data_IF_310533322822
#
_entry.id   IF_310533322822
#
_cell.length_a   1.000
_cell.length_b   1.000
_cell.length_c   1.000
_cell.angle_alpha   90.00
_cell.angle_beta   90.00
_cell.angle_gamma   90.00
#
_symmetry.space_group_name_H-M   'P 1'
#
loop_
_entity.id
_entity.type
_entity.pdbx_description
1 polymer ?
#
# COMPACT_ATOMS: atom_id res chain seq x y z
N UNK A 1 5.42 -10.86 -29.62
CA UNK A 1 5.14 -10.31 -28.19
C UNK A 1 4.25 -10.98 -27.35
N UNK A 2 4.99 -12.03 -26.24
CA UNK A 2 3.91 -12.95 -25.48
C UNK A 2 3.02 -12.25 -24.50
N UNK A 3 1.87 -12.81 -24.92
CA UNK A 3 1.10 -11.84 -23.46
C UNK A 3 0.97 -13.05 -22.80
N UNK A 4 1.41 -13.74 -21.43
CA UNK A 4 1.16 -14.67 -20.26
C UNK A 4 1.17 -13.90 -18.97
N UNK A 5 0.52 -14.78 -18.13
CA UNK A 5 0.60 -14.37 -16.79
C UNK A 5 1.78 -15.14 -16.11
N UNK A 6 2.78 -14.34 -15.66
CA UNK A 6 4.28 -15.19 -14.77
C UNK A 6 3.42 -15.95 -13.19
N UNK A 7 4.18 -17.11 -13.22
CA UNK A 7 3.74 -17.99 -12.32
C UNK A 7 5.02 -17.77 -11.32
N UNK A 8 6.49 -18.08 -12.30
CA UNK A 8 7.42 -17.98 -11.07
C UNK A 8 8.33 -17.57 -12.14
N UNK A 9 9.34 -17.17 -10.96
CA UNK A 9 10.52 -16.45 -11.67
C UNK A 9 11.70 -16.94 -10.92
N UNK A 10 12.80 -18.08 -11.43
CA UNK A 10 13.66 -18.42 -10.43
C UNK A 10 15.27 -17.96 -11.12
N UNK A 11 16.10 -17.13 -10.18
CA UNK A 11 17.24 -17.12 -10.69
C UNK A 11 18.01 -18.12 -10.61
N UNK A 12 18.89 -18.17 -11.60
CA UNK A 12 19.94 -19.47 -11.97
C UNK A 12 21.00 -18.73 -12.04
N UNK A 13 22.28 -19.41 -12.53
CA UNK A 13 23.23 -19.30 -12.24
C UNK A 13 24.16 -18.10 -13.56
N UNK A 14 23.64 -18.15 -14.38
CA UNK A 14 24.04 -17.39 -15.95
C UNK A 14 22.64 -16.71 -16.67
N UNK A 15 21.06 -17.25 -16.11
CA UNK A 15 19.55 -16.50 -16.76
C UNK A 15 18.51 -16.34 -15.29
N UNK A 16 18.03 -16.14 -16.12
CA UNK A 16 16.12 -16.08 -15.01
C UNK A 16 15.71 -16.87 -15.89
N UNK A 17 15.02 -18.04 -14.95
CA UNK A 17 13.90 -18.72 -15.41
C UNK A 17 12.82 -18.37 -15.16
N UNK A 18 11.73 -18.76 -16.18
CA UNK A 18 10.30 -18.35 -16.07
C UNK A 18 9.43 -19.08 -16.38
N UNK A 19 8.55 -19.25 -15.51
CA UNK A 19 7.02 -20.51 -16.02
C UNK A 19 6.29 -19.50 -15.69
N UNK A 20 5.27 -18.85 -17.26
CA UNK A 20 4.09 -18.41 -17.19
C UNK A 20 3.31 -19.36 -18.20
N UNK A 21 1.72 -18.52 -18.02
CA UNK A 21 1.10 -19.57 -18.96
C UNK A 21 -0.04 -18.42 -19.71
N UNK A 22 -0.27 -18.81 -20.53
CA UNK A 22 -0.96 -17.69 -21.38
C UNK A 22 -2.37 -17.90 -21.26
N UNK A 23 -3.67 -17.23 -21.92
CA UNK A 23 -4.61 -17.05 -21.41
C UNK A 23 -5.46 -18.45 -22.14
N UNK A 24 -4.86 -19.23 -22.77
CA UNK A 24 -5.50 -20.84 -23.25
C UNK A 24 -4.67 -21.88 -22.30
N UNK A 25 -4.42 -21.30 -21.46
CA UNK A 25 -3.31 -21.92 -19.91
C UNK A 25 -2.25 -22.76 -20.86
N UNK A 26 -1.77 -23.09 -21.79
CA UNK A 26 -0.23 -23.12 -22.47
C UNK A 26 0.78 -22.60 -21.17
N UNK A 27 1.38 -23.76 -20.97
CA UNK A 27 2.38 -23.25 -20.12
C UNK A 27 3.47 -22.48 -21.22
N UNK A 28 4.40 -21.31 -20.90
CA UNK A 28 5.93 -21.05 -21.57
C UNK A 28 6.72 -20.95 -20.46
N UNK A 29 7.83 -21.68 -20.93
CA UNK A 29 8.92 -21.71 -20.51
C UNK A 29 10.34 -20.72 -21.01
N UNK A 30 10.46 -19.72 -20.33
CA UNK A 30 11.83 -18.83 -21.02
C UNK A 30 12.80 -19.01 -20.08
N UNK A 31 14.29 -19.04 -20.95
CA UNK A 31 15.43 -18.58 -20.02
C UNK A 31 16.14 -17.69 -20.23
N UNK A 32 15.70 -16.24 -19.80
CA UNK A 32 16.30 -14.63 -19.84
C UNK A 32 17.47 -14.15 -19.30
N UNK A 33 18.23 -13.35 -19.81
CA UNK A 33 19.02 -12.71 -19.10
C UNK A 33 18.81 -11.77 -18.09
N UNK A 34 17.41 -10.69 -18.15
CA UNK A 34 17.00 -10.45 -17.39
C UNK A 34 15.90 -10.44 -17.18
N UNK A 35 15.31 -9.60 -16.31
CA UNK A 35 13.80 -9.52 -15.93
C UNK A 35 13.33 -8.48 -15.08
N UNK A 36 12.65 -7.45 -15.54
CA UNK A 36 12.41 -5.94 -15.61
C UNK A 36 10.82 -5.98 -14.64
N UNK A 37 10.24 -5.79 -13.49
CA UNK A 37 9.36 -5.88 -12.66
C UNK A 37 8.67 -4.38 -13.00
N UNK A 38 7.58 -4.18 -14.41
CA UNK A 38 7.10 -3.34 -14.47
C UNK A 38 5.38 -3.22 -14.12
N UNK A 39 4.90 -4.06 -12.91
CA UNK A 39 3.97 -4.27 -12.73
C UNK A 39 3.02 -3.42 -11.54
N UNK A 40 3.89 -2.25 -11.63
CA UNK A 40 3.31 -1.36 -10.59
C UNK A 40 3.55 -1.89 -8.77
N UNK A 41 3.05 -1.18 -8.22
CA UNK A 41 3.31 -0.90 -6.73
C UNK A 41 2.40 -2.28 -5.88
N UNK A 42 2.67 -2.66 -5.30
CA UNK A 42 1.74 -3.53 -4.54
C UNK A 42 0.67 -2.76 -3.53
N UNK A 43 -0.87 -2.85 -3.54
CA UNK A 43 -1.83 -1.77 -3.07
C UNK A 43 -1.85 -2.89 -2.10
N UNK A 44 -1.83 -3.90 -1.50
CA UNK A 44 -3.10 -4.98 -0.65
C UNK A 44 -1.64 -4.87 0.42
N UNK A 45 -2.41 -4.18 1.71
CA UNK A 45 -1.56 -4.10 2.47
C UNK A 45 -1.03 -5.33 3.45
N UNK A 46 -2.25 -6.57 3.45
CA UNK A 46 -1.78 -7.90 3.50
C UNK A 46 -0.75 -8.39 2.64
N UNK A 47 -0.07 -8.18 1.70
CA UNK A 47 1.18 -8.40 0.52
C UNK A 47 2.35 -7.42 0.52
N UNK A 48 2.03 -6.71 2.36
CA UNK A 48 3.45 -5.75 1.79
C UNK A 48 4.34 -5.73 2.66
N UNK A 49 4.12 -7.05 3.62
CA UNK A 49 5.38 -7.67 4.02
C UNK A 49 5.88 -6.91 5.16
N UNK A 50 5.09 -5.74 5.81
CA UNK A 50 5.61 -5.16 6.76
C UNK A 50 4.76 -5.41 8.42
N UNK A 51 6.07 -5.72 9.38
CA UNK A 51 5.80 -5.88 10.37
C UNK A 51 4.79 -5.15 11.22
N UNK A 52 5.30 -3.98 11.24
CA UNK A 52 4.10 -3.16 11.79
C UNK A 52 2.73 -3.10 11.38
N UNK A 53 2.31 -2.75 9.94
CA UNK A 53 1.17 -3.45 9.67
C UNK A 53 0.66 -4.60 9.98
N UNK A 54 1.33 -6.05 9.75
CA UNK A 54 0.42 -6.57 10.25
C UNK A 54 -0.19 -6.49 11.85
N UNK A 55 0.77 -6.13 13.01
CA UNK A 55 0.77 -6.29 14.13
C UNK A 55 -0.92 -5.25 14.56
N UNK A 56 -0.70 -4.01 13.43
CA UNK A 56 -2.11 -3.03 13.60
C UNK A 56 -3.07 -3.71 12.96
N UNK A 57 -3.19 -4.65 12.28
CA UNK A 57 -3.74 -5.07 11.50
C UNK A 57 -4.38 -6.62 12.89
N UNK A 58 -3.32 -7.36 13.30
CA UNK A 58 -3.94 -8.24 14.23
C UNK A 58 -4.36 -7.90 15.31
N UNK A 59 -3.57 -6.78 15.92
CA UNK A 59 -4.22 -6.40 17.48
C UNK A 59 -5.28 -5.73 17.20
N UNK A 60 -5.95 -5.20 15.94
CA UNK A 60 -6.94 -4.77 15.60
C UNK A 60 -7.14 -3.16 15.70
N UNK A 61 -6.24 -2.57 15.92
CA UNK A 61 -5.18 -0.91 15.50
C UNK A 61 -5.89 -0.75 14.46
N UNK A 62 -6.27 -1.78 12.76
CA UNK A 62 -6.08 -0.78 11.87
C UNK A 62 -7.52 -2.01 11.13
N UNK A 63 -7.86 -1.61 10.35
CA UNK A 63 -8.50 -2.25 9.53
C UNK A 63 -7.93 -2.46 7.97
N UNK A 64 -8.29 -2.79 7.05
CA UNK A 64 -8.27 -3.14 5.43
C UNK A 64 -9.04 -2.04 4.80
N UNK A 65 -8.91 -1.34 3.82
CA UNK A 65 -9.83 -0.48 3.20
C UNK A 65 -10.39 -1.40 2.10
N UNK A 66 -11.46 -0.78 1.85
CA UNK A 66 -12.00 -1.24 0.45
C UNK A 66 -11.25 -2.35 -0.51
N UNK A 67 -11.95 -3.56 -0.53
CA UNK A 67 -11.55 -4.44 -1.80
C UNK A 67 -9.86 -5.15 -0.92
N UNK A 68 -9.20 -4.51 0.34
CA UNK A 68 -8.12 -4.76 0.87
C UNK A 68 -6.90 -4.15 0.50
N UNK A 69 -7.30 -3.31 -0.30
CA UNK A 69 -6.73 -1.95 -0.73
C UNK A 69 -6.51 -0.72 0.45
N UNK A 70 -4.74 -0.90 0.17
CA UNK A 70 -4.71 -0.10 1.53
C UNK A 70 -4.90 -0.23 3.30
N UNK A 71 -5.23 0.74 3.61
CA UNK A 71 -5.86 0.86 5.26
C UNK A 71 -7.27 1.55 4.82
N UNK A 72 -8.27 1.51 5.94
CA UNK A 72 -9.15 1.81 5.67
C UNK A 72 -9.01 3.35 6.99
N UNK A 73 -9.32 4.97 6.40
CA UNK A 73 -9.25 5.45 6.75
C UNK A 73 -10.61 6.54 6.43
N UNK A 74 -10.97 7.48 7.43
CA UNK A 74 -11.89 8.45 7.17
C UNK A 74 -11.54 9.49 6.13
N UNK A 75 -12.19 10.86 5.71
CA UNK A 75 -11.70 11.62 4.79
C UNK A 75 -10.66 12.68 4.83
N UNK A 76 -10.63 12.78 6.31
CA UNK A 76 -9.47 13.34 7.28
C UNK A 76 -8.41 12.26 7.42
N UNK A 77 -8.09 11.28 6.66
CA UNK A 77 -7.23 10.52 7.07
C UNK A 77 -6.76 9.90 8.21
N UNK A 78 -7.82 9.72 9.29
CA UNK A 78 -7.54 8.83 10.35
C UNK A 78 -8.12 7.63 10.18
N UNK A 79 -7.19 6.60 11.11
CA UNK A 79 -7.05 5.06 10.60
C UNK A 79 -8.51 5.07 11.56
N UNK A 80 -9.14 4.00 10.85
CA UNK A 80 -9.87 3.11 11.12
C UNK A 80 -9.52 1.88 12.34
N UNK A 81 -10.07 1.66 13.50
CA UNK A 81 -9.63 0.66 13.82
C UNK A 81 -10.76 -0.49 13.40
N UNK A 82 -10.69 -2.11 14.09
CA UNK A 82 -11.27 -3.09 13.72
C UNK A 82 -12.61 -3.25 13.95
N UNK A 83 -13.03 -1.76 14.59
CA UNK A 83 -14.86 -2.16 14.76
C UNK A 83 -15.32 -0.22 13.90
N UNK A 84 -14.55 0.05 13.20
CA UNK A 84 -14.41 0.76 12.22
C UNK A 84 -14.71 3.04 12.81
N UNK A 85 -14.13 2.63 14.03
CA UNK A 85 -13.87 3.85 14.98
C UNK A 85 -12.48 4.81 14.38
N UNK A 86 -12.38 5.88 14.25
CA UNK A 86 -11.58 6.99 13.87
C UNK A 86 -10.67 7.10 14.87
N UNK A 87 -9.06 6.82 14.80
CA UNK A 87 -8.33 7.32 15.65
C UNK A 87 -7.89 8.70 15.65
N UNK A 88 -7.77 9.59 16.83
CA UNK A 88 -7.87 10.60 16.48
C UNK A 88 -6.13 11.16 16.75
N UNK A 89 -5.21 10.52 17.10
CA UNK A 89 -3.89 10.02 17.26
C UNK A 89 -3.15 9.69 16.11
N UNK A 90 -4.13 8.80 15.25
CA UNK A 90 -3.40 8.15 14.20
C UNK A 90 -3.47 8.62 12.64
N UNK A 91 -2.79 9.06 12.07
CA UNK A 91 -3.33 9.14 10.59
C UNK A 91 -2.36 8.37 9.17
N UNK A 92 -2.99 8.10 8.35
CA UNK A 92 -2.59 7.18 7.22
C UNK A 92 -2.40 8.72 6.04
N UNK A 93 -1.36 8.33 5.65
CA UNK A 93 -0.78 9.12 4.31
C UNK A 93 -0.42 8.40 3.66
N UNK A 94 -0.27 8.93 1.76
CA UNK A 94 0.27 8.15 1.10
C UNK A 94 -0.60 7.13 0.17
N UNK A 95 0.30 5.89 -0.03
CA UNK A 95 0.01 4.55 -0.48
C UNK A 95 -0.78 4.27 0.20
N UNK A 96 -1.07 3.76 1.58
CA UNK A 96 -1.91 3.58 2.81
C UNK A 96 -3.04 3.80 2.41
N UNK A 97 -3.52 5.07 2.29
CA UNK A 97 -4.95 5.29 1.52
C UNK A 97 -5.51 4.76 -0.01
N UNK A 98 -4.64 4.54 -0.56
CA UNK A 98 -5.13 4.18 -1.81
C UNK A 98 -6.54 3.86 -2.02
N UNK A 99 -6.94 3.00 -0.99
CA UNK A 99 -8.13 2.15 -0.69
C UNK A 99 -9.21 3.25 -0.95
N UNK A 100 -9.05 4.40 -0.70
CA UNK A 100 -9.88 5.48 0.15
C UNK A 100 -9.68 7.08 -0.89
N UNK A 101 -8.64 6.82 -1.10
CA UNK A 101 -7.76 8.64 -2.03
C UNK A 101 -6.90 7.54 -2.92
N UNK A 102 -7.65 7.29 -4.25
CA UNK A 102 -6.74 6.84 -5.47
C UNK A 102 -5.62 7.63 -5.92
N UNK A 103 -5.57 8.86 -5.91
CA UNK A 103 -4.94 10.10 -6.00
C UNK A 103 -4.33 10.10 -4.54
N UNK A 104 -3.00 9.04 -4.01
CA UNK A 104 -2.67 9.27 -2.90
C UNK A 104 -0.85 8.69 -3.13
N UNK A 105 -0.42 8.74 -4.48
CA UNK A 105 0.88 8.25 -4.63
C UNK A 105 1.74 9.32 -5.39
N UNK A 106 1.41 10.51 -5.80
CA UNK A 106 2.13 11.21 -6.41
C UNK A 106 2.14 12.24 -5.38
N UNK A 107 3.65 13.00 -5.72
CA UNK A 107 3.98 13.90 -4.89
C UNK A 107 3.12 15.50 -4.76
N UNK A 108 2.40 15.72 -5.56
CA UNK A 108 1.72 17.12 -5.31
C UNK A 108 0.54 16.65 -4.10
N UNK A 109 -0.16 15.69 -4.40
CA UNK A 109 -1.49 14.79 -3.37
C UNK A 109 -0.40 14.26 -2.03
N UNK A 110 0.50 13.71 -1.92
CA UNK A 110 1.28 13.43 -0.63
C UNK A 110 2.28 14.72 0.22
N UNK A 111 2.26 15.83 -0.57
CA UNK A 111 2.54 17.28 0.28
C UNK A 111 0.98 17.43 0.36
N UNK A 112 -0.01 17.64 -0.26
CA UNK A 112 -1.33 18.63 0.38
C UNK A 112 -1.69 17.77 1.77
N UNK A 113 -1.82 15.85 1.36
CA UNK A 113 -2.16 15.56 2.55
C UNK A 113 -1.05 15.35 3.85
N UNK A 114 0.07 15.58 3.80
CA UNK A 114 0.84 16.11 4.94
C UNK A 114 0.90 17.05 5.80
N UNK A 115 0.50 18.11 4.42
CA UNK A 115 0.22 19.48 5.51
C UNK A 115 -1.20 19.55 5.75
N UNK A 116 -1.96 19.04 5.41
CA UNK A 116 -3.30 18.66 6.14
C UNK A 116 -3.61 17.98 7.55
N UNK A 117 -2.74 16.89 7.62
CA UNK A 117 -1.62 16.41 8.66
C UNK A 117 -1.79 17.48 10.29
N UNK A 118 -0.61 17.57 9.38
CA UNK A 118 0.49 19.15 10.44
C UNK A 118 -0.51 20.16 10.66
N UNK A 119 -1.59 20.53 9.82
CA UNK A 119 -2.48 21.77 10.26
C UNK A 119 -3.09 21.28 11.58
N UNK A 120 -3.74 19.90 10.89
CA UNK A 120 -4.76 19.35 12.14
C UNK A 120 -4.10 19.37 13.63
N UNK A 121 -3.07 18.89 13.32
CA UNK A 121 -2.05 18.71 14.86
C UNK A 121 -2.25 19.61 15.10
N UNK A 122 -1.44 21.01 14.41
CA UNK A 122 -1.21 22.28 15.04
C UNK A 122 -2.42 22.83 15.77
N UNK A 123 -3.57 22.39 15.17
CA UNK A 123 -4.85 23.17 15.62
C UNK A 123 -5.16 22.46 17.11
N UNK A 124 -4.67 21.53 17.19
CA UNK A 124 -5.12 20.55 18.60
C UNK A 124 -4.48 20.61 19.58
N UNK A 125 -2.99 21.36 19.63
CA UNK A 125 -2.66 21.44 21.00
C UNK A 125 -2.85 22.91 21.34
N UNK A 126 -3.13 22.81 22.66
CA UNK A 126 -3.39 23.75 23.64
C UNK A 126 -2.21 24.70 23.31
N UNK A 127 -2.91 25.87 23.38
CA UNK A 127 -2.10 26.86 22.97
C UNK A 127 -0.86 27.43 24.31
N UNK A 128 0.65 27.07 24.19
CA UNK A 128 1.44 27.30 25.51
C UNK A 128 0.48 28.62 26.00
N UNK A 129 0.56 28.59 27.60
CA UNK A 129 0.51 29.53 28.01
C UNK A 129 1.69 30.54 28.33
N UNK A 130 1.59 31.61 27.76
CA UNK A 130 2.44 32.78 27.90
C UNK A 130 2.31 33.11 29.39
N UNK A 131 3.52 33.16 30.21
CA UNK A 131 3.60 33.67 31.48
C UNK A 131 4.46 35.13 31.27
#
# INVERSE_FOLDING_TARGET
>A
LHAARLDMAVAGQRCVQLTAHTRGRRTLALDVEHVVNATGVEMRVQAMRNPLLEQLLGDGHARRGAHGIGLASDAQGRLLDAQGHAQDDLRVVGSLRIGEAWESIAVPELRVQAEAVARGWLAGQPRPVES
#
